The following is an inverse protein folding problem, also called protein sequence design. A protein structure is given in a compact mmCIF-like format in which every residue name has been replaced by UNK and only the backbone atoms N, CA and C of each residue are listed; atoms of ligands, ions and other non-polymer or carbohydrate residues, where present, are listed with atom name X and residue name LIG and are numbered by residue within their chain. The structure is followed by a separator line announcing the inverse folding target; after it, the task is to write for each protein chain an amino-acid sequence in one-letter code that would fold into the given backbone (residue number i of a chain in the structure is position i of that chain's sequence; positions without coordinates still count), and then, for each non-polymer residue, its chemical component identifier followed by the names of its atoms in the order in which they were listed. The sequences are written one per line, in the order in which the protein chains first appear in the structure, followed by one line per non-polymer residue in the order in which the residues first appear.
data_IF_634394537491
#
_entry.id   IF_634394537491
#
_cell.length_a   1.000
_cell.length_b   1.000
_cell.length_c   1.000
_cell.angle_alpha   90.00
_cell.angle_beta   90.00
_cell.angle_gamma   90.00
#
_symmetry.space_group_name_H-M   'P 1'
#
loop_
_entity.id
_entity.type
_entity.pdbx_description
1 polymer ?
#
# COMPACT_ATOMS: atom_id res chain seq x y z
N UNK A 1 -26.64 48.66 2.69
CA UNK A 1 -25.51 48.29 1.99
C UNK A 1 -24.33 46.81 2.71
N UNK A 2 -24.32 46.14 1.98
CA UNK A 2 -23.99 44.81 2.24
C UNK A 2 -22.27 44.83 1.96
N UNK A 3 -21.53 44.59 3.15
CA UNK A 3 -20.35 44.34 3.36
C UNK A 3 -19.37 43.78 2.33
N UNK A 4 -18.88 44.26 1.23
CA UNK A 4 -17.96 43.66 0.50
C UNK A 4 -17.04 42.39 1.11
N UNK A 5 -16.29 42.67 2.28
CA UNK A 5 -15.62 41.77 3.23
C UNK A 5 -16.30 40.34 3.13
N UNK A 6 -17.25 40.15 3.24
CA UNK A 6 -18.26 38.76 2.96
C UNK A 6 -17.77 38.33 1.29
N UNK A 7 -18.07 38.65 0.16
CA UNK A 7 -17.96 38.25 -0.49
C UNK A 7 -16.19 37.71 -1.38
N UNK A 8 -15.56 38.93 -0.50
CA UNK A 8 -13.61 38.44 -0.74
C UNK A 8 -13.70 37.01 0.26
N UNK A 9 -13.84 36.88 1.69
CA UNK A 9 -13.76 35.74 2.41
C UNK A 9 -14.49 34.45 1.54
N UNK A 10 -15.41 34.90 0.61
CA UNK A 10 -16.08 33.20 -0.10
C UNK A 10 -15.51 33.02 -1.39
N UNK A 11 -14.38 33.95 -1.88
CA UNK A 11 -14.04 33.40 -2.94
C UNK A 11 -12.18 32.77 -2.46
N UNK A 12 -11.77 33.70 -1.21
CA UNK A 12 -10.74 32.81 -0.33
C UNK A 12 -11.00 31.41 -0.26
N UNK A 13 -12.11 31.12 0.49
CA UNK A 13 -11.91 29.97 0.89
C UNK A 13 -12.61 29.10 -0.19
N UNK A 14 -13.22 29.25 -1.04
CA UNK A 14 -13.36 28.46 -2.32
C UNK A 14 -11.97 28.23 -3.19
N UNK A 15 -11.25 29.13 -3.39
CA UNK A 15 -10.25 28.97 -3.84
C UNK A 15 -9.04 27.97 -2.83
N UNK A 16 -8.86 28.18 -1.57
CA UNK A 16 -8.21 27.47 -1.04
C UNK A 16 -8.81 25.84 -0.91
N UNK A 17 -10.24 25.32 -1.04
CA UNK A 17 -10.72 24.42 -1.18
C UNK A 17 -10.47 23.56 -3.00
N UNK A 18 -10.30 24.79 -3.59
CA UNK A 18 -10.02 24.10 -4.96
C UNK A 18 -8.86 23.60 -4.96
N UNK A 19 -7.75 24.13 -4.24
CA UNK A 19 -6.17 24.19 -4.09
C UNK A 19 -5.83 23.41 -3.92
N UNK A 20 -6.55 22.80 -2.61
CA UNK A 20 -6.48 21.45 -1.46
C UNK A 20 -6.66 20.34 -2.33
N UNK A 21 -8.12 20.14 -2.94
CA UNK A 21 -8.52 19.18 -4.04
C UNK A 21 -7.85 18.94 -5.01
N UNK A 22 -7.22 20.41 -5.57
CA UNK A 22 -6.74 20.44 -6.67
C UNK A 22 -4.94 19.19 -6.28
N UNK A 23 -4.45 19.64 -5.66
CA UNK A 23 -3.32 18.91 -4.77
C UNK A 23 -3.23 17.76 -4.08
N UNK A 24 -4.41 17.56 -3.82
CA UNK A 24 -4.52 15.59 -3.52
C UNK A 24 -5.16 14.82 -4.64
N UNK A 25 -5.79 15.27 -5.61
CA UNK A 25 -6.13 14.77 -7.06
C UNK A 25 -4.78 14.75 -7.72
N UNK A 26 -3.37 14.90 -7.74
CA UNK A 26 -2.66 14.40 -8.43
C UNK A 26 -1.98 13.05 -8.47
N UNK A 27 -2.39 12.54 -7.78
CA UNK A 27 -1.31 10.81 -7.52
C UNK A 27 -3.11 10.50 -7.35
N UNK A 28 -3.73 10.11 -9.03
CA UNK A 28 -4.28 8.98 -9.21
C UNK A 28 -3.51 7.79 -9.63
N UNK A 29 -3.77 6.48 -9.21
CA UNK A 29 -3.18 5.42 -9.02
C UNK A 29 -4.29 5.45 -10.23
N UNK A 30 -3.31 4.30 -11.63
CA UNK A 30 -3.96 4.40 -12.99
C UNK A 30 -4.95 3.68 -13.14
N UNK A 31 -5.89 4.01 -14.06
CA UNK A 31 -6.89 2.89 -14.50
C UNK A 31 -6.79 1.87 -15.05
N UNK A 32 -6.94 0.76 -14.01
CA UNK A 32 -6.67 -0.21 -14.41
C UNK A 32 -8.19 -0.78 -15.02
N UNK A 33 -8.51 -0.35 -16.57
CA UNK A 33 -9.38 -0.82 -17.16
C UNK A 33 -9.80 -2.57 -16.63
N UNK A 34 -11.00 -2.31 -16.83
CA UNK A 34 -12.20 -3.62 -16.40
C UNK A 34 -11.85 -4.21 -17.59
N UNK A 35 -11.05 -5.50 -17.51
CA UNK A 35 -11.08 -6.39 -18.80
C UNK A 35 -12.69 -6.86 -18.59
N UNK A 36 -13.13 -6.98 -19.34
CA UNK A 36 -14.52 -7.52 -20.10
C UNK A 36 -14.24 -8.96 -20.39
N UNK A 37 -14.80 -10.01 -19.21
CA UNK A 37 -14.92 -11.31 -19.45
C UNK A 37 -15.18 -12.00 -20.70
N UNK A 38 -14.22 -12.38 -21.05
CA UNK A 38 -14.47 -13.47 -22.52
C UNK A 38 -15.45 -14.75 -22.60
N UNK A 39 -16.01 -15.31 -23.12
CA UNK A 39 -16.58 -16.65 -22.87
C UNK A 39 -15.61 -17.77 -22.72
N UNK A 40 -16.05 -18.41 -21.26
CA UNK A 40 -15.02 -19.54 -20.96
C UNK A 40 -14.93 -20.84 -21.91
N UNK A 41 -13.89 -21.22 -22.74
CA UNK A 41 -13.21 -22.15 -23.57
C UNK A 41 -12.83 -23.33 -21.91
N UNK A 42 -13.52 -24.34 -22.52
CA UNK A 42 -13.24 -26.09 -21.03
C UNK A 42 -11.68 -26.14 -20.50
N UNK A 43 -11.96 -25.81 -19.98
CA UNK A 43 -10.21 -26.10 -18.80
C UNK A 43 -9.83 -27.69 -19.53
N UNK A 44 -8.32 -27.62 -20.30
CA UNK A 44 -7.68 -28.45 -20.10
C UNK A 44 -7.00 -29.12 -19.12
N UNK A 45 -6.61 -30.28 -18.95
CA UNK A 45 -6.56 -30.77 -17.45
C UNK A 45 -5.29 -30.47 -16.80
N UNK A 46 -5.05 -29.76 -15.53
CA UNK A 46 -3.79 -29.66 -15.08
C UNK A 46 -2.51 -30.58 -15.53
N UNK A 47 -3.26 -31.68 -15.40
CA UNK A 47 -1.52 -33.18 -15.78
C UNK A 47 -0.50 -32.94 -16.82
N UNK A 48 -1.08 -32.16 -17.94
CA UNK A 48 0.08 -32.12 -19.13
C UNK A 48 0.86 -30.89 -19.10
N UNK A 49 0.49 -29.40 -18.35
CA UNK A 49 1.17 -28.30 -18.01
C UNK A 49 2.77 -28.53 -17.68
N UNK A 50 2.40 -29.48 -16.11
CA UNK A 50 3.50 -29.94 -15.81
C UNK A 50 5.17 -30.38 -15.96
N UNK A 51 4.91 -31.25 -16.89
CA UNK A 51 5.69 -32.29 -18.25
C UNK A 51 6.27 -31.22 -18.88
N UNK A 52 6.13 -30.32 -19.60
CA UNK A 52 6.73 -29.46 -20.43
C UNK A 52 6.86 -28.14 -20.29
N UNK A 53 7.19 -27.74 -18.54
CA UNK A 53 8.12 -26.69 -18.51
C UNK A 53 9.63 -27.27 -17.57
N UNK A 54 9.75 -28.43 -17.65
CA UNK A 54 10.93 -29.40 -17.16
C UNK A 54 11.89 -30.07 -18.07
N UNK A 55 11.61 -29.73 -19.51
CA UNK A 55 12.50 -30.44 -20.43
C UNK A 55 13.06 -28.86 -21.34
N UNK A 56 13.48 -28.04 -20.86
CA UNK A 56 14.00 -26.77 -21.22
C UNK A 56 15.25 -25.98 -20.33
N UNK A 57 15.07 -26.33 -18.98
CA UNK A 57 16.31 -26.21 -17.86
C UNK A 57 17.10 -26.72 -18.16
N UNK A 58 17.81 -28.00 -19.23
CA UNK A 58 18.72 -28.84 -18.94
C UNK A 58 19.72 -28.68 -19.89
N UNK A 59 19.43 -27.44 -21.26
CA UNK A 59 20.24 -27.55 -22.61
C UNK A 59 21.06 -25.86 -22.30
N UNK A 60 21.21 -25.30 -21.24
CA UNK A 60 21.82 -24.13 -21.65
C UNK A 60 23.32 -24.17 -20.94
N UNK A 61 24.12 -25.54 -20.85
CA UNK A 61 25.32 -25.68 -20.20
C UNK A 61 26.35 -24.71 -20.99
N UNK A 62 26.36 -23.99 -21.37
CA UNK A 62 27.80 -23.14 -22.18
C UNK A 62 27.42 -21.82 -21.11
N UNK A 63 28.36 -22.16 -20.00
CA UNK A 63 28.99 -20.42 -19.99
C UNK A 63 29.71 -19.68 -20.38
N UNK A 64 29.32 -19.54 -21.49
CA UNK A 64 30.08 -18.05 -22.28
C UNK A 64 29.57 -16.92 -20.94
N UNK A 65 31.20 -16.93 -20.70
CA UNK A 65 31.51 -16.09 -19.67
C UNK A 65 31.52 -14.54 -20.32
N UNK A 66 29.88 -13.82 -19.99
CA UNK A 66 29.48 -12.64 -20.32
C UNK A 66 30.53 -11.54 -20.38
N UNK A 67 31.09 -11.26 -21.62
CA UNK A 67 32.20 -10.66 -21.94
C UNK A 67 31.68 -9.20 -21.44
N UNK A 68 32.41 -8.77 -20.28
CA UNK A 68 31.52 -7.43 -19.43
C UNK A 68 31.53 -6.29 -20.71
N UNK A 69 30.46 -5.38 -21.13
CA UNK A 69 30.54 -4.32 -22.05
C UNK A 69 31.73 -3.39 -21.55
N UNK A 70 32.45 -2.53 -22.11
CA UNK A 70 32.91 -1.74 -22.05
C UNK A 70 32.35 -0.51 -21.79
N UNK A 71 32.88 0.33 -21.14
CA UNK A 71 31.98 1.93 -20.98
C UNK A 71 30.97 2.29 -21.98
N UNK A 72 31.85 2.84 -23.34
CA UNK A 72 31.51 2.94 -24.55
C UNK A 72 30.45 2.03 -24.94
N UNK A 73 31.00 1.03 -25.32
CA UNK A 73 29.21 -0.46 -25.65
C UNK A 73 28.31 0.09 -24.91
N UNK A 74 27.99 0.04 -22.91
CA UNK A 74 27.17 0.05 -22.72
C UNK A 74 26.45 1.74 -23.21
N UNK A 75 27.45 2.71 -23.19
CA UNK A 75 26.82 4.11 -23.50
C UNK A 75 25.46 3.97 -24.23
N UNK A 76 26.42 3.39 -26.15
CA UNK A 76 25.91 2.94 -27.02
C UNK A 76 24.04 2.26 -26.89
N UNK A 77 24.45 0.90 -26.44
CA UNK A 77 23.58 0.17 -25.93
C UNK A 77 22.51 0.85 -25.21
N UNK A 78 22.60 1.71 -24.47
CA UNK A 78 21.82 2.61 -23.23
C UNK A 78 21.15 3.35 -24.20
N UNK A 79 22.06 4.45 -25.49
CA UNK A 79 20.80 5.29 -25.96
C UNK A 79 20.32 4.02 -27.29
N UNK A 80 20.41 3.45 -27.90
CA UNK A 80 19.77 2.60 -28.63
C UNK A 80 18.42 1.97 -28.11
N UNK A 81 18.42 1.28 -26.66
CA UNK A 81 17.33 0.66 -26.14
C UNK A 81 16.30 1.80 -25.42
N UNK A 82 16.86 2.91 -25.17
CA UNK A 82 15.91 4.17 -25.24
C UNK A 82 15.40 5.06 -26.12
N UNK A 83 15.60 4.54 -27.15
CA UNK A 83 15.17 4.95 -28.53
C UNK A 83 13.79 4.20 -29.11
N UNK A 84 13.75 2.83 -28.77
CA UNK A 84 12.70 1.63 -28.56
C UNK A 84 11.78 2.51 -27.89
N UNK A 85 10.47 2.64 -29.02
CA UNK A 85 8.78 3.11 -28.76
C UNK A 85 7.93 2.67 -28.09
N UNK A 86 8.30 0.81 -28.02
CA UNK A 86 7.06 -0.06 -27.51
C UNK A 86 8.10 0.25 -25.79
N UNK A 87 6.86 0.51 -24.78
CA UNK A 87 7.69 0.39 -23.11
C UNK A 87 7.82 -0.89 -22.80
N UNK A 88 7.42 -1.85 -23.22
CA UNK A 88 7.92 -3.13 -22.87
C UNK A 88 8.91 -3.50 -23.33
N UNK A 89 9.21 -3.65 -24.68
CA UNK A 89 10.64 -3.66 -25.18
C UNK A 89 11.28 -3.31 -24.65
N UNK A 90 11.07 -2.06 -24.23
CA UNK A 90 12.30 -1.23 -23.70
C UNK A 90 12.83 -1.90 -21.97
N UNK A 91 11.71 -1.85 -21.42
CA UNK A 91 12.14 -2.01 -20.17
C UNK A 91 12.47 -3.48 -20.40
N UNK A 92 12.41 -4.23 -20.84
CA UNK A 92 13.15 -5.81 -21.18
C UNK A 92 14.02 -5.36 -21.73
N UNK A 93 14.60 -4.55 -22.42
CA UNK A 93 16.46 -4.91 -22.96
C UNK A 93 16.62 -4.01 -21.84
N UNK A 94 16.01 -2.63 -21.14
CA UNK A 94 16.88 -2.22 -20.09
C UNK A 94 17.20 -3.41 -18.89
N UNK A 95 16.41 -4.28 -18.41
CA UNK A 95 16.62 -5.30 -17.80
C UNK A 95 17.91 -6.25 -17.95
N UNK A 96 17.83 -6.73 -18.87
CA UNK A 96 19.08 -7.23 -19.71
C UNK A 96 20.15 -6.20 -19.68
N UNK A 97 19.93 -5.27 -20.00
CA UNK A 97 21.28 -4.08 -19.81
C UNK A 97 21.91 -3.84 -18.47
N UNK A 98 20.98 -4.03 -16.87
CA UNK A 98 21.07 -3.82 -15.62
C UNK A 98 21.57 -5.46 -15.14
N UNK A 99 21.38 -6.22 -15.68
CA UNK A 99 22.53 -7.42 -15.32
C UNK A 99 23.88 -7.50 -15.91
N UNK A 100 24.13 -6.30 -16.93
CA UNK A 100 25.58 -6.21 -17.48
C UNK A 100 25.94 -5.71 -17.04
N UNK A 101 25.89 -4.40 -15.90
CA UNK A 101 26.21 -3.05 -15.44
C UNK A 101 27.14 -3.88 -14.12
N UNK A 102 28.52 -2.87 -14.22
CA UNK A 102 29.53 -3.24 -13.44
C UNK A 102 30.22 -1.68 -12.86
N UNK A 103 31.03 -2.00 -12.14
CA UNK A 103 31.76 -0.74 -11.40
C UNK A 103 32.66 -0.40 -12.64
N UNK A 104 33.22 -0.83 -13.59
CA UNK A 104 33.73 -0.33 -14.41
C UNK A 104 32.75 0.02 -15.83
N UNK A 105 31.84 -0.25 -15.66
CA UNK A 105 30.69 0.48 -17.21
C UNK A 105 29.86 1.03 -16.76
N UNK A 106 28.90 1.55 -14.98
CA UNK A 106 28.04 2.18 -15.16
C UNK A 106 27.95 3.71 -15.87
N UNK A 107 29.03 4.14 -16.06
CA UNK A 107 29.03 5.73 -16.28
C UNK A 107 28.58 5.88 -17.49
N UNK A 108 29.10 4.81 -18.45
CA UNK A 108 29.00 4.78 -19.75
C UNK A 108 26.99 4.73 -19.82
N UNK A 109 26.32 4.18 -19.18
CA UNK A 109 24.99 3.83 -18.91
C UNK A 109 24.21 5.02 -18.43
N UNK A 110 24.67 5.73 -17.36
CA UNK A 110 24.47 7.12 -17.02
C UNK A 110 24.44 8.49 -18.03
N UNK A 111 25.72 8.34 -18.53
CA UNK A 111 25.50 8.97 -19.95
C UNK A 111 25.04 8.76 -21.05
N UNK A 112 24.55 7.74 -21.38
CA UNK A 112 23.59 6.95 -22.80
C UNK A 112 22.13 7.63 -22.38
N UNK A 113 22.09 7.26 -20.88
CA UNK A 113 20.36 7.85 -20.20
C UNK A 113 20.19 9.52 -20.52
N UNK A 114 21.67 10.25 -19.94
CA UNK A 114 21.34 11.88 -20.40
C UNK A 114 21.70 12.19 -21.34
N UNK A 115 22.87 11.52 -22.59
CA UNK A 115 22.04 12.14 -23.93
C UNK A 115 20.71 12.03 -24.16
N UNK A 116 20.34 10.65 -24.37
CA UNK A 116 19.06 10.28 -25.07
C UNK A 116 18.00 11.09 -24.11
N UNK A 117 17.90 11.23 -23.70
CA UNK A 117 16.89 12.00 -22.73
C UNK A 117 17.27 14.11 -23.18
N UNK A 118 18.46 14.21 -23.32
CA UNK A 118 18.71 15.78 -23.48
C UNK A 118 18.04 15.81 -25.22
N UNK A 119 18.60 14.88 -26.12
CA UNK A 119 18.43 15.06 -27.42
C UNK A 119 16.85 14.83 -27.81
N UNK A 120 15.91 13.70 -27.24
CA UNK A 120 15.03 13.30 -27.57
C UNK A 120 13.70 13.71 -26.83
N UNK A 121 13.91 14.68 -25.74
CA UNK A 121 13.04 15.22 -24.78
C UNK A 121 12.21 14.36 -24.14
N UNK A 122 12.58 12.86 -23.53
CA UNK A 122 11.88 11.89 -23.48
C UNK A 122 12.25 11.72 -22.08
N UNK A 123 11.46 12.00 -20.81
CA UNK A 123 12.04 11.55 -19.20
C UNK A 123 11.04 10.37 -19.05
N UNK A 124 11.90 8.88 -18.78
CA UNK A 124 11.32 7.88 -18.83
C UNK A 124 11.58 7.75 -17.25
N UNK A 125 10.94 8.10 -16.21
CA UNK A 125 10.88 8.41 -15.21
C UNK A 125 11.48 7.06 -14.38
N UNK A 126 10.61 6.04 -14.61
CA UNK A 126 10.96 4.32 -14.12
C UNK A 126 11.80 4.00 -14.26
N UNK A 127 12.32 3.84 -15.85
CA UNK A 127 13.63 3.80 -16.20
C UNK A 127 15.13 4.29 -15.96
N UNK A 128 14.99 5.59 -15.32
CA UNK A 128 15.79 6.55 -14.40
C UNK A 128 16.47 6.10 -13.13
N UNK A 129 15.36 5.65 -12.59
CA UNK A 129 15.06 5.46 -11.29
C UNK A 129 15.61 3.84 -10.93
N UNK A 130 14.67 2.16 -12.11
CA UNK A 130 16.06 1.58 -12.05
C UNK A 130 17.75 1.71 -12.58
N UNK A 131 17.63 2.39 -13.42
CA UNK A 131 19.15 2.64 -13.82
C UNK A 131 20.00 3.07 -12.56
N UNK A 132 19.24 4.09 -11.87
CA UNK A 132 20.08 4.94 -11.10
C UNK A 132 20.10 4.09 -9.56
N UNK A 133 19.37 3.38 -9.32
CA UNK A 133 18.96 2.00 -8.15
C UNK A 133 20.53 1.26 -8.49
N UNK A 134 20.26 0.62 -9.67
CA UNK A 134 21.39 -0.42 -10.48
C UNK A 134 22.68 0.30 -10.18
N UNK A 135 22.82 1.28 -10.54
CA UNK A 135 24.69 2.13 -10.63
C UNK A 135 24.73 2.01 -8.86
N UNK A 136 23.72 2.38 -8.16
CA UNK A 136 23.94 2.15 -6.76
C UNK A 136 24.46 1.21 -6.03
N UNK A 137 23.98 0.05 -6.81
CA UNK A 137 23.92 -1.55 -5.78
C UNK A 137 25.52 -1.63 -6.73
N UNK A 138 25.60 -1.72 -7.95
CA UNK A 138 26.75 -1.76 -8.23
C UNK A 138 28.22 -0.94 -8.15
N UNK A 139 28.21 0.19 -7.88
CA UNK A 139 29.30 1.02 -7.39
C UNK A 139 29.38 1.67 -6.78
N UNK A 140 28.17 1.88 -5.59
CA UNK A 140 27.93 2.25 -4.36
C UNK A 140 28.82 3.50 -3.63
N UNK A 141 29.61 3.40 -2.78
CA UNK A 141 29.71 4.72 -2.64
C UNK A 141 30.93 6.05 -3.58
N UNK A 142 31.20 5.31 -4.74
CA UNK A 142 32.02 6.03 -5.90
C UNK A 142 30.91 6.87 -6.52
N UNK A 143 29.69 6.12 -6.88
CA UNK A 143 28.58 6.68 -7.30
C UNK A 143 27.91 7.86 -6.41
N UNK A 144 27.92 7.70 -5.56
CA UNK A 144 27.35 8.76 -4.51
C UNK A 144 28.00 9.70 -4.79
N UNK A 145 29.60 9.99 -4.15
CA UNK A 145 30.47 10.92 -4.07
C UNK A 145 30.15 11.30 -5.83
N UNK A 146 30.28 11.11 -7.12
CA UNK A 146 30.28 11.42 -7.90
C UNK A 146 29.19 12.27 -8.32
N UNK A 147 27.93 12.02 -8.03
CA UNK A 147 26.23 12.66 -7.52
C UNK A 147 26.42 14.56 -6.75
N UNK A 148 27.23 13.68 -5.63
CA UNK A 148 26.79 14.72 -4.84
C UNK A 148 28.04 16.20 -5.03
N UNK A 149 29.57 15.92 -6.02
CA UNK A 149 30.09 17.12 -6.22
C UNK A 149 29.21 18.05 -6.78
N UNK A 150 28.40 18.15 -7.31
CA UNK A 150 28.01 19.48 -8.36
C UNK A 150 27.16 20.02 -7.22
N UNK A 151 26.66 19.72 -6.31
CA UNK A 151 25.96 20.85 -5.07
C UNK A 151 24.21 21.14 -5.94
N UNK A 152 24.15 20.69 -6.79
CA UNK A 152 22.74 20.63 -7.50
C UNK A 152 21.63 20.13 -6.86
N UNK A 153 19.96 20.71 -6.95
CA UNK A 153 18.77 19.94 -6.34
C UNK A 153 19.06 17.98 -7.47
N UNK A 154 18.92 18.73 -8.72
CA UNK A 154 18.86 17.41 -9.25
C UNK A 154 19.99 16.01 -8.93
N UNK A 155 21.16 16.66 -8.34
CA UNK A 155 21.79 15.55 -7.62
C UNK A 155 21.56 14.73 -6.82
N UNK A 156 21.14 15.93 -5.79
CA UNK A 156 20.42 15.15 -4.70
C UNK A 156 19.44 14.29 -4.85
N UNK A 157 18.61 14.21 -5.97
CA UNK A 157 17.42 13.53 -6.22
C UNK A 157 18.33 11.92 -6.67
N UNK A 158 19.07 12.03 -7.59
CA UNK A 158 20.44 10.89 -7.93
C UNK A 158 20.81 10.53 -7.01
N UNK A 159 21.65 11.29 -5.93
CA UNK A 159 22.04 10.63 -4.44
C UNK A 159 21.08 9.99 -3.91
N UNK A 160 19.83 10.04 -3.64
CA UNK A 160 19.07 9.44 -2.86
C UNK A 160 18.95 8.26 -3.39
N UNK A 161 18.49 8.07 -4.95
CA UNK A 161 18.34 7.00 -5.46
C UNK A 161 19.38 5.85 -5.90
N UNK A 162 20.72 6.82 -5.85
CA UNK A 162 21.79 5.28 -5.34
C UNK A 162 22.13 4.91 -3.95
N UNK A 163 21.54 5.78 -3.27
CA UNK A 163 21.54 5.25 -1.85
C UNK A 163 20.55 3.98 -1.69
N UNK A 164 19.70 4.34 -2.07
CA UNK A 164 18.53 2.87 -2.11
C UNK A 164 18.92 1.59 -3.02
N UNK A 165 19.89 2.03 -3.83
CA UNK A 165 20.15 0.95 -4.44
C UNK A 165 21.48 -0.02 -3.88
N UNK A 166 22.36 0.93 -3.30
CA UNK A 166 23.76 0.69 -2.45
C UNK A 166 23.40 0.15 -1.66
N UNK A 167 21.91 0.49 -0.46
CA UNK A 167 21.93 -0.06 0.67
C UNK A 167 21.10 -1.67 0.35
N UNK A 168 20.88 -1.61 -0.94
CA UNK A 168 19.62 -3.29 -1.07
C UNK A 168 21.00 -4.28 -1.41
N UNK A 169 22.44 -3.64 -1.73
CA UNK A 169 23.49 -4.31 -2.54
C UNK A 169 24.14 -5.10 -1.71
N UNK A 170 24.56 -3.62 -0.41
CA UNK A 170 25.45 -3.87 0.14
C UNK A 170 25.03 -2.89 1.62
N UNK A 171 24.51 -3.55 2.55
CA UNK A 171 23.49 -2.96 3.77
C UNK A 171 25.11 -2.09 4.52
N UNK A 172 25.97 -3.06 4.66
CA UNK A 172 26.94 -2.64 5.50
C UNK A 172 27.68 -1.66 5.66
N UNK A 173 28.01 -1.75 3.92
CA UNK A 173 28.86 -0.51 3.70
C UNK A 173 27.94 0.66 3.70
N UNK A 174 27.41 0.71 3.40
CA UNK A 174 26.00 1.49 3.04
C UNK A 174 25.76 2.26 4.33
N UNK A 175 25.76 1.47 4.96
CA UNK A 175 25.35 2.18 6.74
C UNK A 175 26.68 2.69 7.18
N UNK A 176 28.28 2.03 7.00
CA UNK A 176 29.27 3.08 7.22
C UNK A 176 29.56 4.30 6.74
N UNK A 177 29.25 4.39 5.00
CA UNK A 177 29.24 5.46 4.11
C UNK A 177 28.37 6.67 4.73
N UNK A 178 26.56 6.05 4.97
CA UNK A 178 26.04 7.17 6.10
C UNK A 178 26.67 7.79 7.18
N UNK A 179 27.05 7.10 8.06
CA UNK A 179 27.54 7.57 9.34
C UNK A 179 28.49 8.97 9.22
N UNK A 180 29.52 8.73 7.87
CA UNK A 180 30.44 9.42 7.68
C UNK A 180 29.86 10.70 7.01
N UNK A 181 28.05 10.68 6.78
CA UNK A 181 27.85 12.28 6.43
C UNK A 181 27.33 12.95 7.29
N UNK A 182 27.82 14.40 7.19
CA UNK A 182 27.34 15.66 8.19
C UNK A 182 25.82 15.39 8.50
N UNK A 183 24.92 15.81 9.81
CA UNK A 183 23.95 15.16 10.22
C UNK A 183 22.78 16.06 9.56
N UNK A 184 22.72 16.86 8.74
CA UNK A 184 22.11 17.75 7.75
C UNK A 184 21.74 16.80 6.51
N UNK A 185 22.79 15.77 6.06
CA UNK A 185 22.61 15.15 4.93
C UNK A 185 21.83 13.83 5.63
N UNK A 186 22.47 13.53 6.71
CA UNK A 186 21.74 12.01 7.04
C UNK A 186 20.13 12.13 7.07
N UNK A 187 20.11 13.36 7.63
CA UNK A 187 18.12 13.52 7.96
C UNK A 187 17.94 13.46 6.33
N UNK A 188 18.43 13.90 5.45
CA UNK A 188 17.87 14.20 3.80
C UNK A 188 18.03 12.86 3.43
N UNK A 189 19.01 12.23 3.34
CA UNK A 189 18.92 10.77 2.65
C UNK A 189 18.48 9.57 3.52
N UNK A 190 18.03 9.46 5.14
CA UNK A 190 17.19 8.78 5.67
C UNK A 190 16.25 7.47 4.89
N UNK A 191 15.56 8.35 4.55
CA UNK A 191 14.48 7.28 3.92
C UNK A 191 14.50 6.48 2.62
N UNK A 192 15.88 6.90 2.06
CA UNK A 192 16.33 6.53 0.92
C UNK A 192 16.92 4.96 1.73
N UNK A 193 18.09 5.11 2.59
CA UNK A 193 18.54 4.38 2.88
C UNK A 193 17.86 3.20 3.85
N UNK A 194 16.75 3.54 4.60
CA UNK A 194 15.61 3.05 5.36
C UNK A 194 15.15 1.75 3.76
N UNK A 195 14.76 2.42 2.59
CA UNK A 195 14.35 1.94 1.46
C UNK A 195 15.45 0.71 1.06
N UNK A 196 16.41 0.97 0.90
CA UNK A 196 17.55 -0.01 0.48
C UNK A 196 17.88 -0.87 1.56
N UNK A 197 17.86 -0.63 2.61
CA UNK A 197 18.37 -1.56 3.69
C UNK A 197 16.58 -2.60 3.88
N UNK A 198 15.75 -1.94 3.48
CA UNK A 198 14.12 -2.73 4.01
C UNK A 198 14.72 -4.00 3.02
N UNK A 199 14.96 -4.16 2.08
CA UNK A 199 15.03 -5.40 0.58
C UNK A 199 16.23 -5.98 1.24
N UNK A 200 17.18 -5.75 1.76
CA UNK A 200 18.79 -6.28 2.27
C UNK A 200 18.56 -6.65 3.87
N UNK A 201 18.32 -5.84 4.57
CA UNK A 201 18.25 -5.96 5.99
C UNK A 201 17.52 -5.46 6.44
N UNK A 202 16.15 -5.48 6.93
CA UNK A 202 15.22 -5.66 6.90
C UNK A 202 14.71 -5.25 8.33
N UNK A 203 15.18 -5.72 9.67
CA UNK A 203 15.50 -6.28 10.79
C UNK A 203 16.47 -4.82 11.40
N UNK A 204 17.60 -4.74 10.59
CA UNK A 204 18.54 -3.16 10.16
C UNK A 204 17.86 -2.06 10.20
N UNK A 205 16.95 -2.08 9.72
CA UNK A 205 16.03 -1.18 8.49
C UNK A 205 14.81 -0.55 9.77
N UNK A 206 14.62 -1.15 10.52
CA UNK A 206 13.53 -1.67 11.73
C UNK A 206 14.01 -1.23 13.03
N UNK A 207 15.39 -1.27 13.48
CA UNK A 207 16.11 -1.06 14.11
C UNK A 207 16.53 0.56 14.49
N UNK A 208 17.24 0.83 12.75
CA UNK A 208 17.54 2.14 13.14
C UNK A 208 16.07 2.94 13.01
N UNK A 209 15.53 2.67 12.53
CA UNK A 209 14.07 3.86 12.78
C UNK A 209 13.43 3.81 13.90
N UNK A 210 13.50 2.77 14.90
CA UNK A 210 12.78 2.65 15.75
C UNK A 210 13.83 3.95 17.27
N UNK A 211 15.22 4.39 17.05
CA UNK A 211 15.36 5.77 17.52
C UNK A 211 15.04 6.92 16.86
N UNK A 212 14.12 6.92 15.49
CA UNK A 212 13.60 8.15 15.43
C UNK A 212 12.15 8.36 15.77
N UNK A 213 11.96 10.07 15.30
CA UNK A 213 10.50 10.84 15.85
C UNK A 213 9.43 10.22 14.66
N UNK A 214 8.29 10.33 15.00
CA UNK A 214 7.19 9.60 14.93
C UNK A 214 7.14 10.31 13.40
N UNK A 215 7.36 11.23 13.46
CA UNK A 215 6.95 12.09 12.29
C UNK A 215 8.03 11.38 10.86
N UNK A 216 9.12 10.98 11.43
CA UNK A 216 10.10 9.87 10.88
C UNK A 216 9.46 8.59 10.45
N UNK A 217 9.73 7.61 11.21
CA UNK A 217 9.32 6.83 11.22
C UNK A 217 8.13 6.01 10.32
N UNK A 218 6.65 7.21 10.33
CA UNK A 218 5.26 6.77 10.19
C UNK A 218 5.33 6.40 8.62
N UNK A 219 6.34 7.56 7.53
CA UNK A 219 5.99 7.08 6.29
C UNK A 219 7.11 6.18 6.00
N UNK A 220 8.20 5.87 6.58
CA UNK A 220 9.04 4.84 6.23
C UNK A 220 8.67 3.24 6.49
N UNK A 221 7.82 3.47 7.84
CA UNK A 221 7.71 2.24 8.32
C UNK A 221 7.07 1.32 6.87
N UNK A 222 6.18 1.72 6.11
CA UNK A 222 5.57 0.96 5.09
C UNK A 222 6.61 0.93 3.81
N UNK A 223 8.18 1.56 4.00
CA UNK A 223 8.97 1.33 3.18
C UNK A 223 9.40 -0.16 3.25
N UNK A 224 10.19 -0.22 4.69
CA UNK A 224 10.83 -1.40 5.38
C UNK A 224 9.93 -2.47 4.73
N UNK A 225 8.51 -2.75 4.83
CA UNK A 225 7.69 -3.64 4.68
C UNK A 225 7.63 -4.10 3.94
N UNK A 226 7.41 -3.27 2.51
CA UNK A 226 7.28 -3.30 1.27
C UNK A 226 8.70 -3.69 0.27
N UNK A 227 9.64 -3.09 1.50
CA UNK A 227 11.07 -4.09 0.59
C UNK A 227 11.53 -5.45 1.35
N UNK A 228 10.78 -5.69 2.63
CA UNK A 228 10.69 -6.89 3.23
C UNK A 228 9.81 -7.83 2.76
N UNK A 229 8.94 -8.03 1.75
CA UNK A 229 7.83 -8.10 1.12
C UNK A 229 8.56 -8.37 -0.13
N UNK A 230 8.77 -7.48 -0.86
CA UNK A 230 9.89 -7.57 -2.60
C UNK A 230 10.90 -8.52 -2.33
N UNK A 231 11.75 -9.06 -1.06
CA UNK A 231 12.85 -9.62 -1.31
C UNK A 231 12.81 -10.99 -0.78
N UNK A 232 11.55 -11.16 0.11
CA UNK A 232 11.55 -12.51 0.94
C UNK A 232 10.34 -12.92 0.68
N UNK A 233 8.83 -12.11 0.42
CA UNK A 233 7.80 -12.20 0.19
C UNK A 233 7.18 -11.86 1.62
N UNK A 234 5.93 -12.19 1.52
CA UNK A 234 5.17 -11.76 2.63
C UNK A 234 5.53 -12.21 3.77
N UNK A 235 6.28 -13.70 4.11
CA UNK A 235 6.65 -14.43 5.22
C UNK A 235 7.80 -13.88 5.91
N UNK A 236 8.74 -13.12 5.24
CA UNK A 236 9.72 -12.02 5.73
C UNK A 236 9.06 -10.71 6.30
N UNK A 237 8.01 -10.23 5.97
CA UNK A 237 7.47 -9.21 6.43
C UNK A 237 6.72 -9.80 7.72
N UNK A 238 6.13 -10.82 7.72
CA UNK A 238 5.39 -11.13 8.73
C UNK A 238 6.51 -11.88 10.50
N UNK A 239 7.44 -12.30 10.08
CA UNK A 239 8.69 -11.81 10.59
C UNK A 239 9.34 -11.14 11.13
N UNK A 240 9.35 -10.10 10.12
CA UNK A 240 9.74 -9.16 10.91
C UNK A 240 8.50 -8.25 12.15
N UNK A 241 7.63 -8.21 11.72
CA UNK A 241 6.53 -8.30 12.43
C UNK A 241 6.62 -8.63 13.78
N UNK A 242 6.36 -10.33 13.50
CA UNK A 242 6.58 -10.88 15.08
C UNK A 242 7.94 -10.21 15.97
N UNK A 243 9.06 -9.99 15.19
CA UNK A 243 9.94 -9.44 15.94
C UNK A 243 9.80 -8.21 16.85
N UNK A 244 9.36 -7.36 16.24
CA UNK A 244 8.97 -5.93 16.78
C UNK A 244 7.96 -6.03 17.93
N UNK A 245 6.60 -6.60 17.50
CA UNK A 245 5.35 -6.89 18.09
C UNK A 245 5.86 -6.82 19.66
N UNK A 246 7.19 -7.94 19.88
CA UNK A 246 7.04 -8.26 21.15
C UNK A 246 8.15 -7.52 21.70
N UNK A 247 8.84 -6.09 20.67
CA UNK A 247 9.62 -5.34 21.37
C UNK A 247 9.17 -4.08 22.29
N UNK A 248 10.24 -4.50 22.91
CA UNK A 248 9.78 -3.10 24.30
C UNK A 248 9.89 -1.99 23.63
N UNK A 249 10.72 -1.61 22.73
CA UNK A 249 11.37 -0.37 22.17
C UNK A 249 10.40 -0.10 20.89
N UNK A 250 9.57 -0.95 21.07
CA UNK A 250 8.42 -0.28 19.70
C UNK A 250 7.46 0.15 20.32
N UNK A 251 7.12 1.48 19.95
CA UNK A 251 5.77 2.10 20.59
C UNK A 251 4.69 1.68 19.53
N UNK A 252 3.31 1.26 20.48
CA UNK A 252 2.38 0.81 19.59
C UNK A 252 1.51 1.02 18.51
N UNK A 253 1.70 2.68 18.19
CA UNK A 253 1.37 2.90 17.17
C UNK A 253 1.95 2.59 15.77
N UNK A 254 3.79 2.29 16.20
CA UNK A 254 3.93 1.56 14.81
C UNK A 254 3.91 0.34 14.44
N UNK A 255 3.54 -0.45 15.91
CA UNK A 255 3.42 -2.14 15.74
C UNK A 255 1.90 -1.94 14.96
N UNK A 256 0.86 -1.00 15.07
CA UNK A 256 -0.62 -1.02 14.61
C UNK A 256 -0.11 -0.47 13.14
N UNK A 257 0.52 0.28 12.96
CA UNK A 257 1.21 0.65 11.67
C UNK A 257 1.49 -0.12 10.71
N UNK A 258 2.48 -1.25 10.92
CA UNK A 258 2.93 -2.26 10.31
C UNK A 258 2.15 -3.41 10.12
N UNK A 259 1.42 -3.73 11.37
CA UNK A 259 0.23 -4.85 11.20
C UNK A 259 -0.71 -4.02 9.86
N UNK A 260 -1.30 -2.94 10.33
CA UNK A 260 -2.01 -2.71 9.26
C UNK A 260 -1.76 -2.65 8.00
N UNK A 261 -0.38 -2.13 7.55
CA UNK A 261 0.49 -2.13 5.99
C UNK A 261 -0.20 -3.68 5.53
N UNK A 262 0.67 -4.91 6.44
CA UNK A 262 0.50 -6.41 5.93
C UNK A 262 -0.75 -6.40 5.87
N UNK A 263 -1.70 -6.01 6.64
CA UNK A 263 -3.45 -6.25 6.21
C UNK A 263 -3.40 -6.12 5.25
N UNK A 264 -2.76 -4.52 4.34
CA UNK A 264 -3.26 -3.67 3.51
C UNK A 264 -2.54 -4.90 2.15
N UNK A 265 -1.85 -5.63 2.11
CA UNK A 265 -0.99 -6.35 1.79
C UNK A 265 -1.74 -6.87 0.95
N UNK A 266 -2.34 -8.50 2.06
CA UNK A 266 -2.96 -9.27 2.18
C UNK A 266 -4.12 -8.94 0.98
N UNK A 267 -4.50 -7.99 1.49
CA UNK A 267 -6.06 -7.58 0.61
C UNK A 267 -5.71 -7.61 -0.83
N UNK A 268 -4.62 -6.65 -1.14
CA UNK A 268 -4.53 -6.40 -2.43
C UNK A 268 -4.04 -7.56 -3.01
N UNK A 269 -3.06 -8.11 -2.87
CA UNK A 269 -2.47 -10.10 -3.39
C UNK A 269 -3.96 -10.74 -3.82
N UNK A 270 -5.43 -10.41 -3.19
CA UNK A 270 -6.35 -11.15 -2.65
C UNK A 270 -6.52 -12.41 -2.23
N UNK A 271 -5.90 -12.61 -1.27
CA UNK A 271 -5.79 -13.63 -0.01
C UNK A 271 -7.45 -13.71 0.33
N UNK A 272 -8.09 -14.75 0.33
CA UNK A 272 -9.20 -15.51 0.56
C UNK A 272 -9.74 -14.69 1.84
N UNK A 273 -10.87 -14.13 2.17
CA UNK A 273 -11.45 -12.71 3.45
C UNK A 273 -10.86 -14.05 4.61
N UNK A 274 -11.27 -15.13 4.34
CA UNK A 274 -12.14 -16.21 5.68
C UNK A 274 -10.23 -16.40 6.29
N UNK A 275 -9.22 -16.67 5.37
CA UNK A 275 -7.64 -16.86 5.95
C UNK A 275 -7.32 -15.72 6.24
N UNK A 276 -7.74 -14.33 5.88
CA UNK A 276 -7.29 -13.10 6.46
C UNK A 276 -8.21 -12.54 7.75
N UNK A 277 -8.87 -12.84 7.71
CA UNK A 277 -9.76 -12.87 8.79
C UNK A 277 -9.01 -13.77 10.12
N UNK A 278 -8.76 -15.32 10.31
CA UNK A 278 -7.62 -16.27 11.00
C UNK A 278 -7.04 -15.41 10.91
N UNK A 279 -5.84 -15.12 10.21
CA UNK A 279 -4.90 -14.20 10.77
C UNK A 279 -4.29 -13.21 11.25
N UNK A 280 -4.92 -12.20 11.48
CA UNK A 280 -5.99 -11.11 12.30
C UNK A 280 -6.14 -11.75 13.48
N UNK A 281 -6.73 -12.69 14.07
CA UNK A 281 -7.13 -13.32 14.89
C UNK A 281 -6.14 -12.81 16.26
N UNK A 282 -5.04 -13.94 16.37
CA UNK A 282 -3.84 -13.42 17.08
C UNK A 282 -3.56 -11.36 17.29
N UNK A 283 -3.89 -10.59 16.39
CA UNK A 283 -3.53 -9.65 16.35
C UNK A 283 -4.68 -8.41 16.82
N UNK A 284 -5.69 -9.11 17.32
CA UNK A 284 -7.15 -8.21 17.31
C UNK A 284 -6.54 -6.90 18.81
N UNK A 285 -6.34 -7.24 19.39
CA UNK A 285 -5.95 -6.20 20.94
C UNK A 285 -5.01 -5.11 19.97
N UNK A 286 -4.28 -5.61 18.79
CA UNK A 286 -3.08 -4.90 18.76
C UNK A 286 -4.17 -4.03 16.99
N UNK A 287 -4.74 -4.48 16.51
CA UNK A 287 -5.49 -3.93 15.88
C UNK A 287 -6.06 -2.64 15.56
N UNK A 288 -5.92 -1.53 14.48
CA UNK A 288 -6.77 -0.50 15.18
C UNK A 288 -8.19 -1.06 14.62
N UNK A 289 -9.07 0.46 15.03
CA UNK A 289 -10.45 -0.07 14.31
C UNK A 289 -10.56 0.36 12.94
N UNK A 290 -9.96 0.54 12.29
CA UNK A 290 -9.75 0.60 10.77
C UNK A 290 -9.42 -0.76 10.23
N UNK A 291 -8.65 -1.25 10.73
CA UNK A 291 -7.65 -2.67 10.57
C UNK A 291 -8.88 -3.93 10.40
N UNK A 292 -9.46 -3.57 11.34
CA UNK A 292 -10.67 -4.87 11.65
C UNK A 292 -11.74 -4.59 10.59
N UNK A 293 -12.21 -2.96 10.61
CA UNK A 293 -13.03 -2.08 9.97
C UNK A 293 -13.11 -3.22 8.31
N UNK A 294 -11.89 -2.95 7.55
CA UNK A 294 -11.31 -2.91 6.41
C UNK A 294 -11.50 -4.84 6.00
N UNK A 295 -10.74 -5.83 7.05
CA UNK A 295 -10.96 -6.94 6.83
C UNK A 295 -12.27 -7.41 7.18
N UNK A 296 -13.34 -7.20 8.06
CA UNK A 296 -14.44 -7.56 8.21
C UNK A 296 -15.22 -7.12 7.15
N UNK A 297 -14.89 -5.66 6.69
CA UNK A 297 -15.67 -5.29 5.31
C UNK A 297 -15.17 -6.72 4.04
N UNK A 298 -14.43 -6.54 3.84
CA UNK A 298 -13.77 -7.56 3.01
C UNK A 298 -14.72 -9.15 2.92
N UNK A 299 -14.67 -9.49 4.69
CA UNK A 299 -15.10 -10.93 4.58
C UNK A 299 -16.72 -10.94 4.63
N UNK A 300 -16.96 -9.67 5.50
CA UNK A 300 -18.63 -9.82 4.97
C UNK A 300 -19.54 -9.63 3.87
N UNK A 301 -18.55 -9.19 2.69
CA UNK A 301 -18.77 -9.08 1.72
C UNK A 301 -18.48 -10.19 0.41
N UNK A 302 -17.94 -11.23 1.32
CA UNK A 302 -18.12 -12.66 0.76
C UNK A 302 -19.28 -13.59 1.06
N UNK A 303 -19.22 -13.49 2.12
CA UNK A 303 -20.09 -13.77 3.51
C UNK A 303 -20.66 -13.39 4.93
N UNK A 304 -21.64 -12.79 4.72
CA UNK A 304 -21.62 -11.85 5.81
C UNK A 304 -22.30 -12.55 7.17
N UNK A 305 -23.07 -13.54 6.79
CA UNK A 305 -23.15 -14.71 7.82
C UNK A 305 -22.25 -14.98 8.49
N UNK A 306 -20.87 -15.61 7.70
CA UNK A 306 -19.62 -16.35 8.11
C UNK A 306 -19.14 -15.03 9.24
N UNK A 307 -19.05 -13.99 8.47
CA UNK A 307 -18.35 -12.59 9.30
C UNK A 307 -18.97 -12.16 10.24
N UNK A 308 -20.31 -12.25 10.54
CA UNK A 308 -21.11 -12.18 11.86
C UNK A 308 -20.94 -13.03 13.06
N UNK A 309 -20.70 -14.63 12.30
CA UNK A 309 -20.05 -15.75 13.09
C UNK A 309 -19.01 -15.20 14.02
N UNK A 310 -18.15 -15.20 13.23
CA UNK A 310 -16.66 -14.88 13.81
C UNK A 310 -16.74 -13.66 14.56
N UNK A 311 -17.30 -12.43 14.16
CA UNK A 311 -17.25 -11.21 15.54
C UNK A 311 -17.72 -11.48 16.62
N UNK A 312 -18.88 -12.60 16.70
CA UNK A 312 -19.86 -12.80 17.75
C UNK A 312 -19.15 -14.12 18.58
N UNK A 313 -17.79 -14.50 18.11
CA UNK A 313 -16.72 -15.51 18.85
C UNK A 313 -15.69 -14.57 19.52
N UNK A 314 -15.60 -13.28 18.80
CA UNK A 314 -14.39 -12.58 19.23
C UNK A 314 -14.53 -11.52 19.71
N UNK A 315 -16.12 -10.77 20.09
CA UNK A 315 -16.44 -9.87 20.54
C UNK A 315 -15.98 -8.94 21.70
N UNK A 316 -15.24 -10.21 22.79
CA UNK A 316 -15.03 -10.44 24.05
C UNK A 316 -13.50 -9.68 24.24
N UNK A 317 -12.19 -10.14 23.04
CA UNK A 317 -11.25 -9.76 22.41
C UNK A 317 -11.15 -8.14 22.21
N UNK A 318 -11.91 -7.57 21.41
CA UNK A 318 -11.91 -6.46 20.89
C UNK A 318 -12.01 -5.10 21.39
N UNK A 319 -11.95 -4.16 21.53
CA UNK A 319 -12.16 -2.99 21.99
C UNK A 319 -13.55 -2.39 21.34
N UNK A 320 -14.18 -1.15 22.43
CA UNK A 320 -15.14 -0.76 21.87
C UNK A 320 -15.47 -0.42 20.79
N UNK A 321 -14.64 1.02 20.25
CA UNK A 321 -14.78 1.09 18.74
C UNK A 321 -14.73 0.09 17.28
N UNK A 322 -13.31 -0.63 17.81
CA UNK A 322 -13.40 -2.02 16.56
C UNK A 322 -14.94 -2.83 16.57
N UNK A 323 -15.42 -3.04 17.51
CA UNK A 323 -16.56 -4.02 17.38
C UNK A 323 -17.84 -3.07 16.89
N UNK A 324 -17.85 -2.07 17.46
CA UNK A 324 -18.76 -1.61 17.25
C UNK A 324 -19.31 -1.30 15.71
N UNK A 325 -18.01 -0.80 14.99
CA UNK A 325 -17.67 -0.38 13.66
C UNK A 325 -17.52 -1.64 12.81
N UNK A 326 -17.47 -2.60 13.39
CA UNK A 326 -17.34 -3.81 12.67
C UNK A 326 -18.88 -4.60 12.76
N UNK A 327 -19.27 -4.56 13.77
CA UNK A 327 -20.74 -5.24 13.59
C UNK A 327 -22.01 -4.19 12.62
N UNK A 328 -21.67 -2.70 12.72
CA UNK A 328 -22.47 -1.94 11.61
C UNK A 328 -21.94 -2.33 10.27
N UNK A 329 -20.75 -2.52 10.01
CA UNK A 329 -20.81 -2.70 8.58
C UNK A 329 -21.03 -3.94 8.33
N UNK A 330 -21.21 -5.19 9.04
CA UNK A 330 -22.06 -6.39 8.43
C UNK A 330 -23.54 -6.30 8.61
N UNK A 331 -23.70 -5.84 9.93
CA UNK A 331 -24.98 -5.45 9.74
C UNK A 331 -25.53 -4.47 8.18
N UNK A 332 -24.74 -3.74 7.89
CA UNK A 332 -25.25 -3.11 6.45
C UNK A 332 -25.24 -4.28 5.22
N UNK A 333 -24.28 -5.02 5.10
CA UNK A 333 -24.10 -5.92 4.07
C UNK A 333 -25.23 -7.03 3.98
N UNK A 334 -25.14 -7.79 5.59
CA UNK A 334 -26.02 -8.59 5.56
C UNK A 334 -27.64 -8.04 5.60
N UNK A 335 -27.90 -7.02 5.37
CA UNK A 335 -29.24 -6.16 5.60
C UNK A 335 -29.00 -6.07 3.54
N UNK A 336 -28.30 -5.86 3.03
CA UNK A 336 -28.36 -6.03 1.91
C UNK A 336 -27.99 -7.13 0.72
N UNK A 337 -27.51 -8.07 1.35
CA UNK A 337 -27.29 -9.48 0.78
C UNK A 337 -27.99 -10.66 1.48
N UNK A 338 -28.25 -10.47 2.56
CA UNK A 338 -29.05 -11.92 3.33
C UNK A 338 -29.94 -11.08 4.20
N UNK A 339 -31.25 -10.69 4.07
CA UNK A 339 -31.79 -9.52 5.14
C UNK A 339 -32.94 -10.67 5.93
N UNK A 340 -33.08 -11.81 5.34
CA UNK A 340 -33.64 -12.73 6.33
C UNK A 340 -33.08 -13.25 7.28
N UNK A 341 -32.16 -13.67 7.09
CA UNK A 341 -30.86 -13.91 7.75
C UNK A 341 -30.66 -13.29 9.06
N UNK A 342 -29.93 -11.80 8.87
CA UNK A 342 -29.87 -10.41 9.53
C UNK A 342 -31.27 -10.35 10.87
N UNK A 343 -32.57 -10.21 9.90
CA UNK A 343 -33.54 -10.66 10.91
C UNK A 343 -33.85 -11.74 11.85
N UNK A 344 -33.58 -12.91 11.04
CA UNK A 344 -33.57 -13.72 12.07
C UNK A 344 -32.41 -13.90 13.28
N UNK A 345 -31.16 -12.88 12.99
CA UNK A 345 -30.10 -13.01 14.00
C UNK A 345 -30.75 -11.76 14.83
N UNK A 346 -30.98 -10.53 14.63
CA UNK A 346 -31.32 -9.79 15.43
C UNK A 346 -32.98 -10.08 16.36
N UNK A 347 -33.52 -10.93 15.54
CA UNK A 347 -34.38 -11.42 16.31
C UNK A 347 -34.49 -12.40 17.72
N UNK A 348 -32.96 -13.24 17.36
CA UNK A 348 -32.82 -14.22 18.35
C UNK A 348 -31.65 -13.49 19.54
N UNK A 349 -31.18 -12.64 19.05
CA UNK A 349 -30.40 -11.83 19.99
C UNK A 349 -30.71 -10.91 20.59
N UNK A 350 -32.07 -10.12 21.12
CA UNK A 350 -32.39 -9.30 21.88
C UNK A 350 -31.36 -8.20 22.51
N UNK A 351 -30.59 -9.43 23.18
CA UNK A 351 -29.84 -8.90 24.32
C UNK A 351 -28.36 -8.61 24.18
N UNK A 352 -28.18 -8.82 22.50
CA UNK A 352 -26.16 -8.65 22.40
C UNK A 352 -26.14 -6.91 22.48
N UNK A 353 -24.77 -7.04 23.21
CA UNK A 353 -24.31 -5.15 23.02
C UNK A 353 -24.81 -4.46 21.90
N UNK A 354 -23.77 -4.93 20.43
CA UNK A 354 -23.89 -4.60 19.34
C UNK A 354 -25.33 -4.32 19.03
N UNK A 355 -26.61 -4.75 19.45
CA UNK A 355 -27.45 -4.68 18.53
C UNK A 355 -28.31 -3.67 18.19
N UNK A 356 -28.12 -2.45 19.23
CA UNK A 356 -28.89 -0.79 19.14
C UNK A 356 -27.30 -0.58 17.93
N UNK A 357 -26.78 -0.94 17.80
CA UNK A 357 -25.23 -0.26 16.22
C UNK A 357 -26.20 -0.75 15.19
N UNK A 358 -26.79 -2.41 15.15
CA UNK A 358 -26.76 -3.04 14.17
C UNK A 358 -27.97 -2.35 13.31
N UNK A 359 -29.05 -2.15 14.49
CA UNK A 359 -30.56 -1.39 14.14
C UNK A 359 -30.34 -0.08 13.22
N UNK A 360 -29.35 0.47 14.17
CA UNK A 360 -29.54 1.84 13.62
C UNK A 360 -28.76 1.85 12.14
N UNK A 361 -27.93 1.24 11.96
CA UNK A 361 -26.75 1.04 10.67
C UNK A 361 -27.90 0.51 9.61
N UNK A 362 -28.58 -0.41 9.66
CA UNK A 362 -30.14 -1.05 9.15
C UNK A 362 -31.21 0.25 8.81
N UNK A 363 -31.62 0.48 9.73
CA UNK A 363 -32.55 1.92 9.52
C UNK A 363 -31.91 3.40 8.82
N UNK A 364 -30.98 3.26 9.21
CA UNK A 364 -30.29 4.58 7.95
C UNK A 364 -30.01 3.92 6.78
N UNK A 365 -29.64 2.89 6.09
CA UNK A 365 -29.43 2.29 5.38
C UNK A 365 -30.87 2.46 4.35
N UNK A 366 -32.08 1.69 5.28
CA UNK A 366 -33.36 1.59 5.01
C UNK A 366 -33.91 3.45 4.55
N UNK A 367 -33.66 4.47 5.46
CA UNK A 367 -33.78 5.69 5.24
C UNK A 367 -33.45 6.10 3.79
N UNK A 368 -32.14 5.96 3.35
CA UNK A 368 -31.30 6.51 2.05
C UNK A 368 -32.31 6.04 0.83
N UNK A 369 -32.43 4.71 0.81
CA UNK A 369 -33.37 4.22 -0.07
C UNK A 369 -34.98 4.27 -0.45
N UNK A 370 -35.10 5.26 0.40
CA UNK A 370 -36.37 5.94 0.92
C UNK A 370 -37.57 4.96 1.43
N UNK A 371 -37.39 3.57 2.39
CA UNK A 371 -37.74 2.55 2.46
C UNK A 371 -38.01 3.02 4.36
N UNK A 372 -39.05 4.67 4.06
CA UNK A 372 -39.31 5.05 5.73
C UNK A 372 -39.99 3.84 6.75
N UNK A 373 -41.20 3.47 6.14
CA UNK A 373 -41.61 2.42 6.98
C UNK A 373 -40.71 1.31 7.84
N UNK A 374 -39.70 0.72 6.61
CA UNK A 374 -38.76 -0.38 7.49
C UNK A 374 -37.80 0.32 8.03
N UNK A 375 -36.98 1.76 8.14
CA UNK A 375 -36.70 2.10 8.87
C UNK A 375 -37.28 2.54 10.25
N UNK A 376 -38.30 3.04 10.23
CA UNK A 376 -39.12 2.86 11.80
C UNK A 376 -39.10 1.49 12.43
N UNK A 377 -39.32 0.29 11.93
CA UNK A 377 -39.36 -1.08 12.12
C UNK A 377 -38.20 -1.07 12.84
N UNK A 378 -36.54 -0.82 12.22
CA UNK A 378 -36.02 -0.88 12.84
C UNK A 378 -35.44 0.06 14.16
N UNK A 379 -36.05 1.44 14.21
CA UNK A 379 -35.97 2.51 15.01
C UNK A 379 -36.26 1.71 16.22
N UNK A 380 -37.34 1.06 16.56
CA UNK A 380 -38.39 0.56 17.31
C UNK A 380 -37.81 -0.54 18.10
N UNK A 381 -36.79 -1.12 17.66
CA UNK A 381 -36.20 -1.95 18.57
C UNK A 381 -34.35 -1.26 18.77
N UNK A 382 -34.52 -0.25 18.74
CA UNK A 382 -33.67 0.78 19.52
C UNK A 382 -33.65 1.11 20.64
N UNK A 383 -32.55 0.50 21.49
CA UNK A 383 -32.88 0.43 23.04
C UNK A 383 -32.72 2.52 23.48
N UNK A 384 -31.51 2.49 23.03
CA UNK A 384 -30.66 4.28 23.25
C UNK A 384 -32.28 5.16 22.59
N UNK A 385 -32.64 6.27 23.86
CA UNK A 385 -33.40 6.94 23.31
C UNK A 385 -33.04 8.02 22.61
N UNK A 386 -31.41 8.38 22.99
CA UNK A 386 -30.85 9.70 22.01
C UNK A 386 -31.00 9.31 20.33
N UNK A 387 -30.42 8.17 20.19
CA UNK A 387 -30.22 7.38 19.25
C UNK A 387 -31.45 7.25 18.26
N UNK A 388 -32.94 6.54 19.08
CA UNK A 388 -33.96 6.78 18.60
C UNK A 388 -34.50 7.84 18.17
N UNK A 389 -34.47 8.49 19.19
CA UNK A 389 -34.72 10.50 18.47
C UNK A 389 -33.83 11.07 17.63
N UNK A 390 -32.50 10.81 17.44
CA UNK A 390 -31.85 11.22 15.97
C UNK A 390 -33.14 10.86 15.13
N UNK A 391 -33.18 9.35 14.81
CA UNK A 391 -33.56 8.95 13.72
C UNK A 391 -34.92 9.09 13.49
N UNK A 392 -35.51 9.26 14.63
CA UNK A 392 -37.45 9.94 14.43
C UNK A 392 -37.03 11.02 13.87
N UNK A 393 -36.08 12.33 14.22
CA UNK A 393 -35.75 13.29 13.05
C UNK A 393 -35.53 13.09 11.54
N UNK A 394 -34.74 12.40 11.38
CA UNK A 394 -34.12 12.28 10.25
C UNK A 394 -34.81 11.40 9.09
N UNK A 395 -36.07 10.85 9.52
CA UNK A 395 -37.59 10.12 9.26
C UNK A 395 -38.62 10.96 8.96
N UNK A 396 -38.90 11.79 9.92
CA UNK A 396 -39.57 13.03 9.25
C UNK A 396 -39.40 13.75 8.74
N UNK A 397 -37.56 14.55 8.49
CA UNK A 397 -37.31 14.89 7.44
C UNK A 397 -37.00 14.29 6.19
N UNK A 398 -37.25 13.26 5.95
CA UNK A 398 -37.23 12.48 4.86
C UNK A 398 -38.52 12.37 4.39
N UNK A 399 -39.43 12.25 4.97
CA UNK A 399 -40.92 12.41 5.10
C UNK A 399 -41.46 13.59 4.64
N UNK A 400 -40.89 14.40 5.03
CA UNK A 400 -41.53 16.17 4.76
C UNK A 400 -40.82 16.06 2.98
N UNK A 401 -39.61 15.78 2.36
CA UNK A 401 -39.20 16.12 1.39
C UNK A 401 -39.97 15.43 0.01
N UNK A 402 -40.81 14.12 0.59
CA UNK A 402 -41.85 13.31 -0.80
C UNK A 402 -43.04 13.81 -0.93
N UNK A 403 -43.77 15.06 0.14
CA UNK A 403 -44.70 16.16 0.44
C UNK A 403 -44.37 16.94 -0.73
#
# INVERSE_FOLDING_TARGET
MKSPLRLFLVVICVGLIAFILGYFVGDTPGNHAVLESAPTKPAASPADTASRIETNAAQGGGSDAQVALSGERTRVRTFELLGEPNRIIRMRQLCELLAQLTPENWRGAIDGFAVQTKTEGRWQVDEWNLMIERVGEVAGAEALAEALQTGNASDLFRARKLLTGFAAGDAKAAMAWYREQPPERQQLLLNDLLAGLGRSDAKQAMALILDQPRETWEPNATSIISGAIQTGGFRAADDLFAAIRHSPNAPDPLKSKVLYDLIKWQMTTGVEPAKLMDWLDPYLAMAGPNAVKETVTLAAKADPVKALAWLDQRASRMVPPQSSSAYAIVAGIMQAQAPQQFATWMNANADHPHRDVMAQTAAAARLRSGQTNEAMQWKETIRDPQTREALDRAIRDATSVTK
#
